data_IF_903634230940
#
_entry.id   IF_903634230940
#
_cell.length_a   1.000
_cell.length_b   1.000
_cell.length_c   1.000
_cell.angle_alpha   90.00
_cell.angle_beta   90.00
_cell.angle_gamma   90.00
#
_symmetry.space_group_name_H-M   'P 1'
#
loop_
_entity.id
_entity.type
_entity.pdbx_description
1 polymer ?
#
# COMPACT_ATOMS: atom_id res chain seq x y z
N UNK A 1 -64.20 -32.94 -8.37
CA UNK A 1 -63.21 -33.10 -7.22
C UNK A 1 -62.16 -32.74 -8.22
N UNK A 2 -61.28 -31.78 -8.15
CA UNK A 2 -60.13 -31.14 -8.73
C UNK A 2 -58.62 -31.70 -7.62
N UNK A 3 -57.47 -33.04 -8.23
CA UNK A 3 -56.68 -32.99 -7.31
C UNK A 3 -56.00 -32.26 -7.59
N UNK A 4 -55.03 -31.52 -6.43
CA UNK A 4 -54.09 -30.90 -5.97
C UNK A 4 -52.54 -31.06 -6.26
N UNK A 5 -52.20 -30.66 -7.47
CA UNK A 5 -50.63 -31.06 -7.49
C UNK A 5 -49.84 -30.85 -7.42
N UNK A 6 -49.56 -30.73 -6.18
CA UNK A 6 -48.14 -30.95 -5.45
C UNK A 6 -46.82 -30.00 -6.06
N UNK A 7 -46.91 -29.00 -6.29
CA UNK A 7 -45.25 -28.34 -7.27
C UNK A 7 -44.32 -28.27 -6.28
N UNK A 8 -43.81 -29.13 -6.03
CA UNK A 8 -42.32 -29.19 -5.59
C UNK A 8 -41.06 -28.16 -5.69
N UNK A 9 -41.13 -27.31 -5.99
CA UNK A 9 -39.76 -26.39 -6.41
C UNK A 9 -38.81 -26.75 -5.49
N UNK A 10 -37.56 -27.71 -6.03
CA UNK A 10 -36.72 -27.80 -5.85
C UNK A 10 -35.66 -26.42 -6.16
N UNK A 11 -35.58 -26.08 -5.26
CA UNK A 11 -34.89 -24.58 -5.20
C UNK A 11 -32.61 -25.15 -4.96
N UNK A 12 -32.21 -25.70 -6.06
CA UNK A 12 -30.99 -26.09 -5.82
C UNK A 12 -29.66 -24.63 -5.99
N UNK A 13 -29.82 -24.17 -4.38
CA UNK A 13 -28.60 -23.50 -3.98
C UNK A 13 -27.48 -23.91 -4.93
N UNK A 14 -27.02 -22.95 -6.15
CA UNK A 14 -25.83 -23.58 -6.30
C UNK A 14 -24.95 -22.12 -5.32
N UNK A 15 -24.43 -22.87 -4.45
CA UNK A 15 -22.77 -22.16 -3.47
C UNK A 15 -22.14 -22.18 -4.87
N UNK A 16 -21.81 -21.22 -5.48
CA UNK A 16 -20.74 -20.77 -5.88
C UNK A 16 -19.84 -20.13 -4.71
N UNK A 17 -19.23 -21.36 -4.42
CA UNK A 17 -17.66 -20.53 -3.87
C UNK A 17 -16.51 -19.91 -4.27
N UNK A 18 -17.39 -18.82 -3.87
CA UNK A 18 -16.25 -17.38 -4.36
C UNK A 18 -14.60 -17.85 -3.77
N UNK A 19 -13.93 -18.75 -4.34
CA UNK A 19 -12.57 -18.81 -4.25
C UNK A 19 -11.95 -17.56 -4.32
N UNK A 20 -11.22 -17.09 -2.62
CA UNK A 20 -10.50 -15.95 -2.75
C UNK A 20 -9.50 -16.58 -3.37
N UNK A 21 -9.17 -16.10 -4.82
CA UNK A 21 -8.02 -16.27 -5.42
C UNK A 21 -7.13 -15.09 -4.98
N UNK A 22 -5.78 -15.74 -4.21
CA UNK A 22 -5.23 -14.08 -4.00
C UNK A 22 -4.47 -13.57 -5.34
N UNK A 23 -4.73 -12.30 -5.41
CA UNK A 23 -4.39 -11.10 -6.72
C UNK A 23 -3.23 -11.47 -6.67
N UNK A 24 -2.50 -12.62 -8.08
CA UNK A 24 -1.08 -12.48 -8.13
C UNK A 24 -0.72 -11.39 -9.09
N UNK A 25 0.25 -10.71 -8.23
CA UNK A 25 1.06 -9.55 -8.51
C UNK A 25 1.82 -10.32 -9.97
N UNK A 26 1.21 -9.68 -11.02
CA UNK A 26 2.14 -10.17 -11.90
C UNK A 26 2.66 -8.77 -12.35
N UNK A 27 4.16 -9.00 -13.58
CA UNK A 27 4.58 -7.57 -13.78
C UNK A 27 3.92 -6.93 -14.57
N UNK A 28 2.75 -5.92 -14.56
CA UNK A 28 1.45 -5.37 -15.77
C UNK A 28 2.38 -4.40 -16.11
N UNK A 29 2.11 -4.11 -17.64
CA UNK A 29 2.63 -3.03 -18.52
C UNK A 29 2.06 -2.02 -17.84
N UNK A 30 2.83 -1.45 -17.32
CA UNK A 30 2.38 0.48 -16.36
C UNK A 30 1.58 1.18 -17.48
N UNK A 31 0.41 1.26 -17.26
CA UNK A 31 -0.50 2.15 -17.82
C UNK A 31 0.03 3.86 -17.82
N UNK A 32 -0.23 4.75 -18.64
CA UNK A 32 -0.06 6.29 -18.42
C UNK A 32 -0.64 6.53 -17.30
N UNK A 33 -1.58 5.93 -16.21
CA UNK A 33 -2.37 6.43 -15.05
C UNK A 33 -1.52 6.28 -13.58
N UNK A 34 -1.19 5.09 -14.12
CA UNK A 34 0.57 4.15 -12.96
C UNK A 34 1.49 5.51 -13.25
N UNK A 35 2.55 5.52 -14.14
CA UNK A 35 2.79 6.23 -14.76
C UNK A 35 2.77 7.52 -13.97
N UNK A 36 1.97 8.69 -14.89
CA UNK A 36 1.43 9.86 -13.26
C UNK A 36 1.47 9.85 -12.04
N UNK A 37 1.16 8.96 -11.64
CA UNK A 37 0.89 8.84 -9.90
C UNK A 37 2.37 7.97 -9.68
N UNK A 38 3.59 7.16 -10.27
CA UNK A 38 4.26 6.88 -9.81
C UNK A 38 5.50 8.32 -9.93
N UNK A 39 5.00 9.08 -10.68
CA UNK A 39 6.53 10.53 -11.13
C UNK A 39 5.55 11.36 -10.07
N UNK A 40 4.13 11.59 -9.66
CA UNK A 40 4.02 12.50 -8.37
C UNK A 40 4.32 11.67 -7.39
N UNK A 41 4.61 10.70 -7.19
CA UNK A 41 5.06 9.70 -5.87
C UNK A 41 6.67 10.24 -5.65
N UNK A 42 7.44 9.83 -7.08
CA UNK A 42 8.76 10.11 -7.01
C UNK A 42 9.26 12.33 -6.69
N UNK A 43 8.05 12.95 -6.77
CA UNK A 43 8.72 14.35 -7.11
C UNK A 43 8.08 14.55 -5.64
N UNK A 44 7.07 13.75 -5.02
CA UNK A 44 6.78 14.20 -3.21
C UNK A 44 8.15 13.28 -2.60
N UNK A 45 8.59 12.29 -2.85
CA UNK A 45 9.94 11.92 -1.86
C UNK A 45 10.95 12.89 -1.97
N UNK A 46 11.51 13.28 -3.12
CA UNK A 46 12.36 14.48 -3.85
C UNK A 46 12.11 15.46 -2.93
N UNK A 47 10.82 16.16 -2.75
CA UNK A 47 10.44 17.21 -1.99
C UNK A 47 10.67 17.19 -0.46
N UNK A 48 10.28 15.80 0.23
CA UNK A 48 10.70 15.82 1.18
C UNK A 48 12.45 15.26 1.22
N UNK A 49 13.28 14.77 0.88
CA UNK A 49 14.54 14.77 0.79
C UNK A 49 14.89 16.34 0.77
N UNK A 50 14.64 17.11 -0.12
CA UNK A 50 15.35 18.47 -0.57
C UNK A 50 14.86 19.32 1.17
N UNK A 51 13.65 18.70 1.81
CA UNK A 51 13.08 19.60 3.35
C UNK A 51 14.16 19.18 4.23
N UNK A 52 14.18 17.85 4.00
CA UNK A 52 15.53 17.12 5.35
C UNK A 52 16.75 17.74 4.90
N UNK A 53 17.12 18.15 4.21
CA UNK A 53 18.89 18.46 3.73
C UNK A 53 18.50 19.86 4.60
N UNK A 54 17.39 20.97 3.94
CA UNK A 54 17.77 22.00 4.65
C UNK A 54 17.51 22.04 6.48
N UNK A 55 16.86 21.42 6.28
CA UNK A 55 16.60 21.24 7.98
C UNK A 55 17.75 20.87 8.87
N UNK A 56 18.38 19.92 8.55
CA UNK A 56 19.83 19.54 8.80
C UNK A 56 21.06 20.86 8.61
N UNK A 57 20.91 21.19 7.44
CA UNK A 57 21.90 22.19 6.99
C UNK A 57 21.69 23.42 8.23
N UNK A 58 20.21 23.81 8.21
CA UNK A 58 19.88 24.98 9.54
C UNK A 58 20.14 24.58 10.71
N UNK A 59 19.99 23.36 11.06
CA UNK A 59 19.93 22.89 12.90
C UNK A 59 20.58 21.85 13.27
N UNK A 60 21.20 20.55 11.85
CA UNK A 60 21.78 19.15 12.69
C UNK A 60 21.09 18.35 12.47
N UNK A 61 20.07 18.49 12.67
CA UNK A 61 18.59 17.42 12.62
C UNK A 61 17.85 17.43 11.53
N UNK A 62 17.56 15.92 11.35
CA UNK A 62 16.35 15.84 10.82
C UNK A 62 15.05 15.97 11.46
N UNK A 63 13.56 16.03 10.77
CA UNK A 63 12.86 16.57 11.13
C UNK A 63 11.42 15.56 11.10
N UNK A 64 10.50 15.67 11.69
CA UNK A 64 9.32 14.67 11.28
C UNK A 64 8.57 15.36 10.13
N UNK A 65 7.68 14.60 9.58
CA UNK A 65 6.71 15.20 8.52
C UNK A 65 6.09 16.90 8.87
N UNK A 66 5.52 16.57 9.91
CA UNK A 66 4.75 17.83 9.80
C UNK A 66 5.67 18.97 10.74
N UNK A 67 6.71 18.97 10.77
CA UNK A 67 8.08 20.13 10.84
C UNK A 67 8.19 20.31 9.61
N UNK A 68 8.30 19.34 8.66
CA UNK A 68 8.65 20.21 6.93
C UNK A 68 8.02 21.27 6.62
N UNK A 69 8.88 22.24 6.15
CA UNK A 69 8.26 23.34 6.00
C UNK A 69 8.12 23.17 4.20
N UNK A 70 7.14 24.19 3.61
CA UNK A 70 7.10 24.12 2.31
C UNK A 70 6.59 22.43 1.50
N UNK A 71 6.10 21.53 2.18
CA UNK A 71 6.13 20.14 1.76
C UNK A 71 4.55 20.38 0.76
N UNK A 72 4.44 19.51 -0.50
CA UNK A 72 3.25 19.64 -1.26
C UNK A 72 2.62 18.20 -0.69
N UNK A 73 1.15 18.76 -0.87
CA UNK A 73 0.18 17.76 -0.55
C UNK A 73 0.75 16.59 -0.86
N UNK A 74 0.75 15.39 0.00
CA UNK A 74 0.90 14.06 -0.29
C UNK A 74 -0.07 13.38 -1.77
N UNK A 75 0.26 13.07 -2.86
CA UNK A 75 0.04 12.15 -3.92
C UNK A 75 -1.24 11.52 -3.85
N UNK A 76 -2.48 11.35 -4.34
CA UNK A 76 -4.01 11.05 -3.94
C UNK A 76 -3.59 9.13 -4.08
N UNK A 77 -4.04 8.72 -3.35
CA UNK A 77 -4.08 7.24 -3.00
C UNK A 77 -2.27 6.54 -2.21
N UNK A 78 -1.38 7.39 -1.68
CA UNK A 78 -0.16 7.18 -0.97
C UNK A 78 -0.41 7.86 0.61
N UNK A 79 0.09 7.02 1.29
CA UNK A 79 0.32 7.67 2.56
C UNK A 79 1.66 7.51 2.90
N UNK A 80 2.27 8.68 3.16
CA UNK A 80 3.76 8.87 3.58
C UNK A 80 3.95 8.39 5.05
N UNK A 81 4.78 7.85 5.34
CA UNK A 81 5.36 7.10 6.21
C UNK A 81 7.02 7.76 6.44
N UNK A 82 7.62 9.00 7.65
CA UNK A 82 8.29 9.05 7.40
C UNK A 82 8.61 8.69 8.93
N UNK A 83 10.24 7.72 9.68
CA UNK A 83 10.95 7.44 10.61
C UNK A 83 11.85 8.53 10.34
N UNK A 84 12.56 8.98 11.03
CA UNK A 84 13.41 9.74 11.97
C UNK A 84 14.17 9.34 12.98
N UNK A 85 15.35 9.65 12.96
CA UNK A 85 16.24 9.46 13.93
C UNK A 85 17.39 10.53 14.15
N UNK A 86 18.18 10.25 14.91
CA UNK A 86 19.36 11.61 15.30
C UNK A 86 20.06 11.78 14.28
N UNK A 87 20.84 10.60 13.63
CA UNK A 87 21.48 10.76 12.37
C UNK A 87 20.92 10.10 11.35
N UNK A 88 19.83 9.88 10.81
CA UNK A 88 19.19 8.94 9.77
C UNK A 88 17.81 9.54 9.57
N UNK A 89 17.10 9.45 8.39
CA UNK A 89 15.70 9.05 8.20
C UNK A 89 15.07 7.89 6.94
N UNK A 90 14.63 7.85 7.04
CA UNK A 90 13.57 6.68 6.03
C UNK A 90 12.08 7.07 5.92
N UNK A 91 12.06 7.56 4.42
CA UNK A 91 10.74 7.79 3.85
C UNK A 91 10.06 6.92 3.14
N UNK A 92 8.46 6.33 3.37
CA UNK A 92 8.13 5.25 2.47
C UNK A 92 6.94 5.77 2.19
N UNK A 93 6.59 5.48 0.69
CA UNK A 93 5.36 5.63 0.00
C UNK A 93 4.57 4.89 -0.49
N UNK A 94 3.53 4.16 -0.19
CA UNK A 94 2.95 2.99 -1.22
C UNK A 94 1.15 3.39 -1.18
N UNK A 95 1.30 2.61 -2.53
CA UNK A 95 0.06 2.64 -3.45
C UNK A 95 -1.05 1.67 -2.33
N UNK A 96 -1.91 2.44 -1.93
CA UNK A 96 -2.74 2.06 -1.20
C UNK A 96 -4.19 1.60 -2.36
N UNK A 97 -4.22 1.74 -3.35
CA UNK A 97 -5.49 1.52 -4.74
C UNK A 97 -4.89 0.34 -4.94
N UNK A 98 -3.69 -0.44 -5.55
CA UNK A 98 -3.16 -1.10 -6.09
C UNK A 98 -2.45 -1.45 -5.25
N UNK A 99 -2.71 -2.93 -4.72
CA UNK A 99 -1.99 -4.22 -3.32
C UNK A 99 -0.63 -4.68 -4.22
N UNK A 100 -0.69 -4.68 -5.65
CA UNK A 100 0.47 -5.23 -6.69
C UNK A 100 1.24 -4.06 -6.81
N UNK A 101 0.76 -2.73 -6.99
CA UNK A 101 1.40 -1.37 -6.56
C UNK A 101 2.73 -0.95 -6.24
N UNK A 102 3.31 -0.52 -6.71
CA UNK A 102 4.62 -0.16 -6.24
C UNK A 102 4.81 0.56 -4.76
N UNK A 103 6.00 0.40 -4.34
CA UNK A 103 6.54 1.14 -3.17
C UNK A 103 7.65 1.88 -3.00
N UNK A 104 7.66 3.42 -2.66
CA UNK A 104 8.80 4.25 -3.31
C UNK A 104 9.15 4.27 -1.75
N UNK A 105 10.36 4.39 -1.41
CA UNK A 105 11.80 4.65 -0.51
C UNK A 105 12.58 5.33 -0.32
N UNK A 106 13.13 6.32 0.05
CA UNK A 106 14.43 6.94 0.56
C UNK A 106 15.21 7.34 1.93
N UNK A 107 16.18 7.74 1.93
CA UNK A 107 16.95 7.43 3.04
C UNK A 107 18.14 9.06 2.76
N UNK A 108 18.59 9.08 3.80
CA UNK A 108 19.00 10.31 4.42
C UNK A 108 20.23 10.86 2.97
N UNK A 109 20.67 9.37 2.35
CA UNK A 109 21.54 10.06 1.11
C UNK A 109 20.34 10.43 -0.07
N UNK A 110 19.43 10.82 0.20
CA UNK A 110 18.55 10.99 -0.65
C UNK A 110 18.26 10.27 -2.39
N UNK A 111 18.18 8.74 -2.08
CA UNK A 111 18.21 8.10 -2.86
C UNK A 111 16.66 7.66 -3.16
N UNK A 112 15.90 7.82 -3.96
CA UNK A 112 14.79 7.19 -4.18
C UNK A 112 14.52 5.78 -4.56
N UNK A 113 14.29 4.61 -3.72
CA UNK A 113 14.37 3.13 -4.12
C UNK A 113 12.54 3.10 -4.68
N UNK A 114 12.77 1.81 -5.80
CA UNK A 114 11.23 1.44 -5.79
C UNK A 114 10.93 -0.10 -5.84
N UNK A 115 10.50 -0.09 -5.29
CA UNK A 115 9.90 -2.20 -4.53
C UNK A 115 8.62 -2.64 -5.68
N UNK A 116 8.67 -3.45 -5.92
CA UNK A 116 6.79 -4.41 -6.36
C UNK A 116 6.84 -5.24 -5.45
N UNK A 117 5.49 -5.08 -5.58
CA UNK A 117 4.92 -7.14 -5.11
C UNK A 117 5.02 -7.59 -5.98
N UNK A 118 5.58 -8.94 -5.01
CA UNK A 118 6.03 -10.36 -5.76
C UNK A 118 4.63 -11.31 -5.00
N UNK A 119 4.70 -11.85 -5.51
CA UNK A 119 3.66 -13.57 -5.33
C UNK A 119 4.71 -14.43 -4.89
N UNK A 120 4.84 -14.86 -3.62
CA UNK A 120 5.76 -15.99 -3.72
C UNK A 120 4.90 -17.37 -4.06
N UNK A 121 5.22 -18.41 -4.78
CA UNK A 121 4.78 -19.41 -4.86
C UNK A 121 4.96 -20.78 -3.65
N UNK A 122 3.77 -20.54 -3.01
CA UNK A 122 3.74 -21.63 -2.02
C UNK A 122 3.36 -21.04 -0.61
N UNK A 123 3.32 -19.28 -0.81
CA UNK A 123 3.06 -18.88 0.47
C UNK A 123 1.86 -18.16 0.27
N UNK A 124 0.79 -18.83 0.73
CA UNK A 124 -0.58 -18.59 1.01
C UNK A 124 -0.90 -17.46 2.31
N UNK A 125 -1.29 -16.40 1.63
CA UNK A 125 -1.93 -15.30 2.55
C UNK A 125 -1.70 -15.91 4.08
N UNK A 126 -1.15 -15.79 4.63
CA UNK A 126 -1.89 -16.27 5.92
C UNK A 126 -2.99 -15.22 6.16
N UNK A 127 -4.14 -15.86 6.53
CA UNK A 127 -5.18 -15.07 7.56
C UNK A 127 -4.18 -14.83 9.04
N UNK A 128 -4.13 -13.21 9.17
CA UNK A 128 -4.23 -13.32 10.36
C UNK A 128 -5.34 -13.75 11.25
N UNK A 129 -5.18 -14.85 11.78
CA UNK A 129 -5.84 -15.50 13.22
C UNK A 129 -5.56 -14.24 14.37
N UNK A 130 -6.96 -13.90 14.51
CA UNK A 130 -6.80 -13.24 15.57
C UNK A 130 -7.45 -14.43 16.78
N UNK A 131 -5.85 -14.62 17.28
CA UNK A 131 -6.19 -15.58 18.32
C UNK A 131 -5.72 -14.14 19.97
N UNK A 132 -6.85 -13.49 19.60
CA UNK A 132 -6.88 -13.01 20.90
C UNK A 132 -8.01 -13.55 21.92
N UNK A 133 -7.90 -14.83 22.13
CA UNK A 133 -8.75 -15.77 23.27
C UNK A 133 -7.87 -15.74 24.36
N UNK A 134 -9.12 -14.77 25.19
CA UNK A 134 -9.53 -14.63 26.53
C UNK A 134 -9.07 -15.73 27.30
N UNK A 135 -8.45 -15.72 28.66
CA UNK A 135 -8.84 -16.99 29.39
C UNK A 135 -7.99 -16.31 31.08
N UNK A 136 -9.21 -15.62 31.64
CA UNK A 136 -9.12 -15.67 32.92
C UNK A 136 -8.10 -14.98 33.48
#
# INVERSE_FOLDING_TARGET
MPTLRTLIITMAMLLTSAGAHGEECLPTEIDAASRMRRDAAIAYLSAVNSAQMQRQNQGGKYAPLNELTNMPSAPVGFVPKLIVDRWSYIVSLKDYFDVCGFALFSDERGVIYEAHSVTLPGVEAGGASDEHSASR
#
